data_IF_147566347054
#
_entry.id   IF_147566347054
#
_cell.length_a   1.000
_cell.length_b   1.000
_cell.length_c   1.000
_cell.angle_alpha   90.00
_cell.angle_beta   90.00
_cell.angle_gamma   90.00
#
_symmetry.space_group_name_H-M   'P 1'
#
loop_
_entity.id
_entity.type
_entity.pdbx_description
1 polymer ?
#
# COMPACT_ATOMS: atom_id res chain seq x y z
N UNK A 1 10.58 -14.37 2.31
CA UNK A 1 9.45 -14.26 3.29
C UNK A 1 8.47 -14.32 3.48
N UNK A 2 7.75 -14.77 3.85
CA UNK A 2 6.30 -14.59 3.75
C UNK A 2 5.31 -14.59 5.02
N UNK A 3 4.54 -13.53 4.70
CA UNK A 3 4.06 -12.92 5.86
C UNK A 3 2.37 -13.36 5.31
N UNK A 4 1.66 -13.38 6.46
CA UNK A 4 -0.30 -13.29 6.17
C UNK A 4 -0.78 -13.26 7.57
N UNK A 5 -1.40 -12.28 7.60
CA UNK A 5 -2.17 -12.10 8.56
C UNK A 5 -3.19 -11.28 8.05
N UNK A 6 -4.93 -11.46 8.90
CA UNK A 6 -5.89 -10.40 8.38
C UNK A 6 -6.20 -10.57 7.54
N UNK A 7 -6.25 -11.35 6.96
CA UNK A 7 -6.48 -11.92 5.22
C UNK A 7 -5.50 -11.46 4.26
N UNK A 8 -4.59 -10.93 4.35
CA UNK A 8 -3.42 -9.84 3.57
C UNK A 8 -1.86 -11.08 3.72
N UNK A 9 -1.94 -11.56 2.32
CA UNK A 9 -0.33 -12.01 2.90
C UNK A 9 0.42 -11.81 1.35
N UNK A 10 1.92 -11.73 1.39
CA UNK A 10 2.71 -11.59 0.70
C UNK A 10 3.93 -12.27 0.88
N UNK A 11 4.59 -12.48 -0.11
CA UNK A 11 5.58 -13.35 -0.57
C UNK A 11 6.85 -12.10 -0.61
N UNK A 12 7.75 -11.72 -0.07
CA UNK A 12 8.11 -10.23 -0.59
C UNK A 12 9.51 -10.76 -0.44
N UNK A 13 10.28 -10.28 -1.28
CA UNK A 13 12.02 -10.19 -1.40
C UNK A 13 12.78 -10.38 0.05
N UNK A 14 13.75 -10.97 -0.50
CA UNK A 14 14.94 -10.47 0.77
C UNK A 14 15.24 -9.22 0.54
N UNK A 15 15.89 -8.70 2.06
CA UNK A 15 15.60 -7.22 2.13
C UNK A 15 14.71 -6.28 2.16
N UNK A 16 13.41 -6.86 2.00
CA UNK A 16 12.38 -5.99 2.07
C UNK A 16 11.60 -6.38 3.66
N UNK A 17 10.96 -4.93 3.97
CA UNK A 17 10.09 -5.23 5.28
C UNK A 17 8.52 -5.18 5.25
N UNK A 18 7.83 -5.74 6.02
CA UNK A 18 6.31 -6.08 5.92
C UNK A 18 6.10 -5.85 7.40
N UNK A 19 4.74 -5.21 7.32
CA UNK A 19 4.37 -5.32 8.35
C UNK A 19 2.73 -5.20 8.31
N UNK A 20 2.05 -5.95 8.91
CA UNK A 20 0.40 -6.10 8.45
C UNK A 20 -0.57 -5.61 10.45
N UNK A 21 -1.14 -4.55 10.05
CA UNK A 21 -1.65 -4.08 11.38
C UNK A 21 -2.84 -3.63 11.52
N UNK A 22 -3.84 -3.63 12.61
CA UNK A 22 -4.89 -2.91 12.38
C UNK A 22 -4.59 -1.76 12.98
N UNK A 23 -5.25 -0.53 12.58
CA UNK A 23 -5.25 0.93 12.37
C UNK A 23 -6.67 0.96 13.43
N UNK A 24 -5.91 1.82 14.66
CA UNK A 24 -6.83 2.35 15.52
C UNK A 24 -8.41 2.43 15.46
N UNK A 25 -9.46 1.98 15.94
CA UNK A 25 -10.39 2.09 15.28
C UNK A 25 -10.75 3.38 15.99
N UNK A 26 -11.58 4.67 15.35
CA UNK A 26 -12.52 5.71 16.12
C UNK A 26 -13.83 5.06 16.43
N UNK A 27 -13.91 5.95 17.55
CA UNK A 27 -15.24 5.40 18.13
C UNK A 27 -16.30 4.55 17.94
N UNK A 28 -16.72 3.75 17.60
CA UNK A 28 -17.94 3.02 17.11
C UNK A 28 -17.27 2.69 15.73
N UNK A 29 -15.96 2.76 15.24
CA UNK A 29 -16.11 1.79 13.74
C UNK A 29 -15.35 0.74 13.73
N UNK A 30 -15.28 -0.03 12.85
CA UNK A 30 -14.42 -1.26 12.75
C UNK A 30 -12.94 -0.62 12.75
N UNK A 31 -11.95 -1.62 13.11
CA UNK A 31 -10.24 -1.50 12.81
C UNK A 31 -9.79 -2.10 11.48
N UNK A 32 -9.42 -1.63 10.53
CA UNK A 32 -9.60 -2.42 9.66
C UNK A 32 -7.95 -2.64 9.18
N UNK A 33 -7.53 -3.60 8.56
CA UNK A 33 -6.15 -3.96 8.37
C UNK A 33 -5.35 -2.89 7.13
N UNK A 34 -4.66 -2.67 7.72
CA UNK A 34 -3.21 -2.17 6.83
C UNK A 34 -2.23 -3.01 6.84
N UNK A 35 -1.64 -2.51 5.69
CA UNK A 35 -0.34 -3.88 5.39
C UNK A 35 0.47 -2.47 4.77
N UNK A 36 2.46 -2.67 5.33
CA UNK A 36 3.17 -1.69 4.72
C UNK A 36 4.48 -2.72 4.37
N UNK A 37 4.66 -2.45 3.10
CA UNK A 37 5.67 -3.16 2.46
C UNK A 37 6.75 -1.88 1.95
N UNK A 38 8.09 -2.36 2.69
CA UNK A 38 9.00 -1.65 2.45
C UNK A 38 10.50 -1.87 1.65
N UNK A 39 11.14 -1.70 1.00
CA UNK A 39 12.59 -1.90 -0.17
C UNK A 39 13.50 -1.41 1.53
N UNK A 40 13.19 -0.98 2.61
CA UNK A 40 14.14 -0.63 3.59
C UNK A 40 13.36 -1.11 5.13
N UNK A 41 13.63 -0.87 5.61
CA UNK A 41 13.76 -1.04 7.10
C UNK A 41 12.29 -0.34 7.80
N UNK A 42 11.07 -0.82 8.23
CA UNK A 42 10.02 0.18 8.61
C UNK A 42 10.69 0.59 9.83
N UNK A 43 10.05 2.23 10.18
CA UNK A 43 10.18 2.45 11.52
C UNK A 43 9.30 1.86 12.45
N UNK A 44 9.77 1.71 13.83
CA UNK A 44 8.60 1.55 14.66
C UNK A 44 7.40 2.46 14.48
N UNK A 45 7.43 3.70 14.79
CA UNK A 45 5.82 4.71 14.82
C UNK A 45 6.19 4.73 13.64
N UNK A 46 5.33 4.98 13.15
CA UNK A 46 4.76 5.38 11.29
C UNK A 46 3.49 5.66 11.30
N UNK A 47 2.84 6.63 10.49
CA UNK A 47 1.20 7.14 10.01
C UNK A 47 1.07 5.50 9.30
N UNK A 48 -0.73 6.10 9.11
CA UNK A 48 -1.67 4.84 8.03
C UNK A 48 -0.55 4.75 6.79
N UNK A 49 -0.20 5.84 6.34
CA UNK A 49 0.30 5.88 5.12
C UNK A 49 1.94 5.93 4.99
N UNK A 50 2.49 5.39 5.81
CA UNK A 50 3.88 5.61 6.14
C UNK A 50 4.46 7.12 6.64
N UNK A 51 3.52 7.90 6.93
CA UNK A 51 4.20 9.34 6.86
C UNK A 51 5.41 8.26 8.39
N UNK A 52 6.47 9.25 8.62
CA UNK A 52 7.67 8.74 9.53
C UNK A 52 8.93 7.95 9.31
N UNK A 53 7.78 6.88 8.53
CA UNK A 53 8.72 5.84 6.90
C UNK A 53 9.36 6.43 5.69
N UNK A 54 8.29 7.57 5.13
CA UNK A 54 9.25 7.68 4.02
C UNK A 54 10.07 9.31 4.19
N UNK A 55 10.41 9.80 5.21
CA UNK A 55 11.60 10.30 5.95
C UNK A 55 12.64 9.71 5.74
N UNK A 56 12.80 8.53 5.57
CA UNK A 56 13.81 7.50 5.79
C UNK A 56 14.23 6.63 4.10
N UNK A 57 13.30 6.96 3.49
CA UNK A 57 13.72 6.28 1.90
C UNK A 57 15.01 7.07 1.39
N UNK A 58 15.89 5.77 0.66
CA UNK A 58 16.60 7.14 -0.27
C UNK A 58 16.11 6.99 -1.38
N UNK A 59 16.79 7.32 -2.72
CA UNK A 59 16.17 7.46 -4.09
C UNK A 59 15.86 6.01 -4.66
N UNK A 60 16.38 5.23 -4.64
CA UNK A 60 15.55 3.37 -4.62
C UNK A 60 14.95 2.90 -3.77
N UNK A 61 14.98 3.28 -3.17
CA UNK A 61 13.49 2.86 -2.36
C UNK A 61 12.19 2.86 -2.64
N UNK A 62 11.08 1.94 -2.20
CA UNK A 62 9.65 1.73 -2.26
C UNK A 62 9.58 1.45 -1.15
N UNK A 63 7.90 1.78 -0.92
CA UNK A 63 7.02 2.06 -0.04
C UNK A 63 5.47 1.53 -0.70
N UNK A 64 4.90 0.30 -0.37
CA UNK A 64 3.81 0.08 -0.55
C UNK A 64 2.81 0.24 0.46
N UNK A 65 1.57 0.46 0.31
CA UNK A 65 0.69 0.75 1.33
C UNK A 65 -0.68 0.32 0.85
N UNK A 66 -0.98 -0.66 1.54
CA UNK A 66 -2.65 -1.60 1.43
C UNK A 66 -3.30 -1.16 2.55
N UNK A 67 -4.36 0.04 2.32
CA UNK A 67 -4.96 0.47 3.31
C UNK A 67 -6.63 -0.37 3.20
N UNK A 68 -7.25 -0.85 3.96
CA UNK A 68 -8.94 -1.28 3.98
C UNK A 68 -9.64 -0.29 4.50
N UNK A 69 -10.92 -0.13 3.57
CA UNK A 69 -12.06 0.33 3.88
C UNK A 69 -13.07 -0.47 4.89
N UNK A 70 -14.53 0.57 5.48
CA UNK A 70 -15.06 -0.47 6.12
C UNK A 70 -15.69 -1.30 4.81
N UNK A 71 -16.52 -1.33 5.01
CA UNK A 71 -17.23 -2.95 4.24
C UNK A 71 -17.94 -2.30 3.40
N UNK A 72 -18.76 -1.48 4.17
CA UNK A 72 -20.46 -0.70 3.69
C UNK A 72 -19.76 0.16 1.78
N UNK A 73 -17.91 0.50 2.26
CA UNK A 73 -17.31 1.44 1.02
C UNK A 73 -17.43 0.48 -0.28
N UNK A 74 -17.62 -0.72 -0.08
CA UNK A 74 -17.63 -1.72 -1.33
C UNK A 74 -18.46 -1.07 -2.43
N UNK A 75 -19.18 -0.66 -1.94
CA UNK A 75 -20.57 -0.62 -2.57
C UNK A 75 -20.40 0.91 -3.55
N UNK A 76 -19.73 1.38 -3.09
CA UNK A 76 -19.74 3.13 -3.27
C UNK A 76 -18.87 3.32 -4.53
N UNK A 77 -19.44 4.17 -5.09
CA UNK A 77 -18.57 4.65 -6.42
C UNK A 77 -17.07 4.60 -6.73
N UNK A 78 -16.63 4.97 -5.43
CA UNK A 78 -15.08 5.38 -5.28
C UNK A 78 -14.37 4.06 -5.21
N UNK A 79 -14.65 3.00 -5.08
CA UNK A 79 -14.32 1.41 -5.20
C UNK A 79 -15.00 1.04 -6.33
N UNK A 80 -15.64 1.18 -7.38
CA UNK A 80 -16.61 0.43 -8.33
C UNK A 80 -15.19 0.03 -8.90
N UNK A 81 -14.44 -0.09 -9.22
CA UNK A 81 -13.27 -0.69 -9.77
C UNK A 81 -12.86 -2.05 -9.43
N UNK A 82 -12.96 -3.16 -9.80
CA UNK A 82 -12.53 -4.14 -9.33
C UNK A 82 -11.06 -5.04 -9.83
N UNK A 83 -10.71 -5.38 -9.14
CA UNK A 83 -9.28 -6.05 -9.62
C UNK A 83 -8.45 -5.46 -8.94
N UNK A 84 -7.28 -5.66 -8.80
CA UNK A 84 -5.81 -4.67 -8.58
C UNK A 84 -5.48 -4.60 -9.54
N UNK A 85 -5.09 -2.80 -9.34
CA UNK A 85 -4.72 -1.86 -10.27
C UNK A 85 -2.99 -2.64 -10.72
N UNK A 86 -2.58 -2.13 -12.16
CA UNK A 86 -1.18 -2.35 -12.27
C UNK A 86 -0.70 -1.14 -12.45
N UNK A 87 0.36 -0.69 -11.38
CA UNK A 87 0.97 0.44 -12.03
C UNK A 87 2.10 0.60 -13.22
N UNK A 88 1.66 1.94 -13.54
CA UNK A 88 2.65 2.25 -14.80
C UNK A 88 3.36 3.70 -14.45
N UNK A 89 4.45 4.08 -14.95
CA UNK A 89 5.18 5.29 -14.78
C UNK A 89 4.67 6.29 -14.51
N UNK A 90 3.77 6.48 -15.73
CA UNK A 90 3.24 7.62 -15.73
C UNK A 90 2.09 8.31 -14.92
N UNK A 91 1.52 6.99 -13.95
CA UNK A 91 0.66 7.22 -13.03
C UNK A 91 1.25 8.29 -11.85
N UNK A 92 2.69 8.27 -11.46
CA UNK A 92 3.08 8.07 -10.61
C UNK A 92 3.30 10.17 -10.88
N UNK A 93 3.23 10.40 -9.53
CA UNK A 93 3.46 12.33 -9.26
C UNK A 93 4.07 12.77 -8.21
N UNK A 94 4.75 13.80 -8.13
CA UNK A 94 5.15 14.13 -6.78
C UNK A 94 4.13 15.46 -6.21
N UNK A 95 3.02 15.16 -7.01
CA UNK A 95 1.76 16.22 -6.48
C UNK A 95 0.58 14.58 -5.83
N UNK A 96 0.68 13.78 -5.83
CA UNK A 96 0.28 12.59 -5.30
C UNK A 96 0.81 12.05 -3.73
N UNK A 97 1.72 12.71 -3.17
CA UNK A 97 2.11 12.22 -2.22
C UNK A 97 1.06 12.61 -0.96
N UNK A 98 0.81 11.66 0.25
CA UNK A 98 0.00 12.17 1.06
C UNK A 98 1.01 13.04 2.31
N UNK A 99 2.31 12.60 2.12
CA UNK A 99 3.33 13.87 2.40
C UNK A 99 4.59 14.11 1.60
N UNK A 100 3.99 15.40 1.20
CA UNK A 100 4.88 15.77 -0.33
C UNK A 100 6.86 16.29 0.53
N UNK A 101 7.40 15.43 0.03
CA UNK A 101 9.05 15.31 0.22
C UNK A 101 10.06 15.28 -1.13
N UNK A 102 10.74 16.10 -1.26
CA UNK A 102 11.98 16.28 -2.03
C UNK A 102 12.68 15.27 -3.23
N UNK A 103 12.09 15.21 -4.41
CA UNK A 103 12.47 14.55 -5.37
C UNK A 103 11.80 13.22 -5.34
N UNK A 104 10.50 12.74 -4.21
CA UNK A 104 9.88 11.83 -4.19
C UNK A 104 8.18 11.76 -4.92
N UNK A 105 7.63 10.50 -5.44
CA UNK A 105 6.70 10.39 -6.32
C UNK A 105 5.62 9.57 -5.89
N UNK A 106 4.53 9.68 -5.58
CA UNK A 106 3.89 8.66 -5.37
C UNK A 106 2.38 8.24 -6.75
N UNK A 107 1.76 7.10 -6.32
CA UNK A 107 0.55 7.21 -6.79
C UNK A 107 -0.85 6.97 -5.86
N UNK A 108 -2.10 6.80 -5.96
CA UNK A 108 -3.19 6.36 -5.22
C UNK A 108 -3.82 5.53 -6.23
N UNK A 109 -4.20 4.70 -5.89
CA UNK A 109 -5.51 3.77 -7.04
C UNK A 109 -6.63 3.13 -5.23
N UNK A 110 -7.70 3.69 -5.82
CA UNK A 110 -9.17 3.01 -5.28
C UNK A 110 -9.76 1.87 -6.02
N UNK A 111 -9.63 0.71 -5.20
CA UNK A 111 -10.29 -0.68 -5.85
C UNK A 111 -11.28 -1.42 -5.16
N UNK A 112 -12.06 -2.52 -5.25
CA UNK A 112 -12.28 -3.75 -4.80
C UNK A 112 -11.34 -4.60 -5.41
N UNK A 113 -11.65 -5.54 -4.45
CA UNK A 113 -10.82 -6.84 -4.57
C UNK A 113 -11.59 -8.41 -3.45
N UNK A 114 -11.89 -9.24 -3.60
CA UNK A 114 -12.04 -10.06 -2.59
C UNK A 114 -13.80 -9.83 -1.59
N UNK A 115 -14.07 -8.79 -2.46
CA UNK A 115 -15.52 -7.65 -1.64
C UNK A 115 -14.80 -7.43 -0.57
N UNK A 116 -13.70 -7.07 -0.79
CA UNK A 116 -13.16 -5.40 0.51
C UNK A 116 -12.63 -4.27 -0.84
N UNK A 117 -12.82 -3.33 0.21
CA UNK A 117 -12.50 -1.95 -0.77
C UNK A 117 -10.96 -1.42 -0.13
N UNK A 118 -10.11 -1.40 -1.04
CA UNK A 118 -9.05 -0.86 -0.55
C UNK A 118 -8.28 0.47 -1.54
N UNK A 119 -7.58 0.82 -0.61
CA UNK A 119 -6.74 1.96 -1.24
C UNK A 119 -5.12 1.58 -1.52
N UNK A 120 -4.44 1.59 -2.45
CA UNK A 120 -3.12 0.95 -2.98
C UNK A 120 -2.36 2.93 -2.57
N UNK A 121 -1.77 2.39 -2.24
CA UNK A 121 -0.27 3.59 -2.29
C UNK A 121 0.60 3.54 -2.12
N UNK A 122 1.50 4.15 -3.03
CA UNK A 122 3.12 3.95 -3.33
C UNK A 122 3.67 5.05 -3.61
N UNK A 123 4.66 5.26 -2.61
CA UNK A 123 5.37 5.97 -2.84
C UNK A 123 7.32 5.34 -3.41
N UNK A 124 7.59 6.13 -4.50
CA UNK A 124 9.07 6.33 -4.99
C UNK A 124 9.63 7.13 -4.28
N UNK A 125 11.20 6.43 -3.83
CA UNK A 125 12.11 7.76 -3.50
C UNK A 125 12.54 8.37 -4.35
N UNK A 126 12.41 8.21 -5.69
CA UNK A 126 12.57 9.17 -6.92
C UNK A 126 11.83 9.18 -7.81
N UNK A 127 11.19 10.39 -7.99
CA UNK A 127 10.37 10.65 -9.14
C UNK A 127 11.28 10.15 -10.51
N UNK A 128 12.52 10.56 -10.73
CA UNK A 128 13.42 10.68 -11.95
C UNK A 128 14.06 9.47 -12.28
N UNK A 129 13.47 8.18 -11.19
CA UNK A 129 14.12 6.93 -11.60
C UNK A 129 12.49 6.01 -11.42
N UNK A 130 11.21 6.29 -11.66
CA UNK A 130 10.45 5.74 -11.39
C UNK A 130 9.98 4.95 -12.98
N UNK A 131 10.99 4.98 -13.66
CA UNK A 131 10.81 3.70 -14.90
C UNK A 131 11.28 2.93 -14.43
N UNK A 132 12.18 2.80 -13.87
CA UNK A 132 13.46 1.83 -13.59
C UNK A 132 12.59 1.18 -11.50
N UNK A 133 12.06 1.52 -11.37
CA UNK A 133 11.46 1.02 -10.17
C UNK A 133 10.03 0.45 -9.87
N UNK A 134 8.86 0.91 -11.37
CA UNK A 134 7.95 0.55 -11.16
C UNK A 134 7.84 -1.52 -11.56
N UNK A 135 8.57 -1.55 -12.32
CA UNK A 135 8.64 -3.48 -12.20
C UNK A 135 8.87 -3.72 -11.60
N UNK A 136 9.63 -3.22 -10.13
CA UNK A 136 9.67 -4.31 -9.17
C UNK A 136 8.52 -3.92 -8.11
N UNK A 137 7.67 -2.73 -7.91
CA UNK A 137 6.66 -2.47 -7.68
C UNK A 137 5.39 -3.87 -7.78
N UNK A 138 5.02 -3.65 -9.87
CA UNK A 138 4.47 -4.88 -10.05
C UNK A 138 4.80 -5.81 -9.80
N UNK A 139 5.84 -6.88 -9.48
CA UNK A 139 6.58 -7.66 -9.28
C UNK A 139 6.46 -7.93 -7.59
N UNK A 140 6.23 -7.03 -7.04
CA UNK A 140 5.92 -7.19 -5.37
C UNK A 140 4.16 -7.48 -5.67
N UNK A 141 3.37 -6.67 -6.67
CA UNK A 141 1.83 -6.70 -6.35
C UNK A 141 1.62 -7.90 -6.93
N UNK A 142 2.05 -8.91 -7.74
CA UNK A 142 1.96 -10.22 -8.18
C UNK A 142 1.85 -11.29 -7.24
N UNK A 143 2.69 -11.09 -5.67
CA UNK A 143 2.82 -11.70 -5.22
C UNK A 143 2.37 -11.55 -3.89
N UNK A 144 1.12 -10.70 -3.55
CA UNK A 144 0.43 -10.37 -3.12
C UNK A 144 -1.28 -11.19 -3.12
N UNK A 145 -1.74 -11.52 -2.00
CA UNK A 145 -2.90 -12.24 -2.19
C UNK A 145 -4.05 -12.25 -1.00
N UNK A 146 -4.93 -11.44 -1.55
CA UNK A 146 -6.20 -11.27 -0.31
C UNK A 146 -7.10 -12.44 -0.19
N UNK A 147 -7.74 -12.54 0.39
CA UNK A 147 -8.66 -13.66 0.56
C UNK A 147 -10.09 -12.74 1.40
N UNK A 148 -10.46 -13.48 1.18
CA UNK A 148 -12.55 -12.93 0.94
C UNK A 148 -12.21 -12.53 2.44
N UNK A 149 -13.44 -11.30 3.14
CA UNK A 149 -13.42 -11.31 4.55
C UNK A 149 -14.06 -12.68 5.08
N UNK A 150 -13.65 -12.86 6.44
CA UNK A 150 -14.09 -13.78 7.05
C UNK A 150 -15.33 -13.41 7.27
N UNK A 151 -16.35 -14.59 7.27
CA UNK A 151 -17.50 -14.50 7.73
C UNK A 151 -17.68 -14.28 9.41
N UNK A 152 -18.30 -13.05 9.94
CA UNK A 152 -18.43 -13.06 11.43
C UNK A 152 -19.78 -13.59 11.86
#
# INVERSE_FOLDING_TARGET
MRVDRLGLAADVPAGWDVRVFRRPAAQGATANPVMHLASFALPERRGDFGSGAVERMRPDDILVVIFEYDEEAVSTPLFAKRGRPRPVAADFSPRQLQRTLPGQSGVQYFYSEAGRAFCLYIVLGSHGARAALVPSVTALLERLTIAARAAT
#
